data_IF_799470401022
#
_entry.id   IF_799470401022
#
_cell.length_a   1.000
_cell.length_b   1.000
_cell.length_c   1.000
_cell.angle_alpha   90.00
_cell.angle_beta   90.00
_cell.angle_gamma   90.00
#
_symmetry.space_group_name_H-M   'P 1'
#
loop_
_entity.id
_entity.type
_entity.pdbx_description
1 polymer ?
#
# COMPACT_ATOMS: atom_id res chain seq x y z
N UNK A 1 -4.67 -9.33 -25.70
CA UNK A 1 -5.29 -8.67 -24.60
C UNK A 1 -5.00 -9.07 -23.20
N UNK A 2 -3.90 -8.98 -22.51
CA UNK A 2 -3.59 -9.18 -20.98
C UNK A 2 -3.86 -8.96 -19.75
N UNK A 3 -4.58 -9.70 -18.89
CA UNK A 3 -4.07 -9.78 -17.65
C UNK A 3 -4.31 -7.92 -16.82
N UNK A 4 -4.23 -7.62 -17.15
CA UNK A 4 -4.20 -5.58 -17.07
C UNK A 4 -4.83 -5.64 -15.80
N UNK A 5 -5.80 -6.19 -15.48
CA UNK A 5 -7.36 -6.30 -14.66
C UNK A 5 -7.13 -6.69 -13.44
N UNK A 6 -6.14 -7.77 -12.89
CA UNK A 6 -6.33 -8.27 -11.77
C UNK A 6 -5.38 -7.66 -10.60
N UNK A 7 -4.67 -6.59 -10.76
CA UNK A 7 -3.69 -6.08 -9.98
C UNK A 7 -3.80 -4.55 -9.23
N UNK A 8 -5.32 -4.18 -9.71
CA UNK A 8 -5.72 -3.26 -8.84
C UNK A 8 -7.54 -2.93 -8.48
N UNK A 9 -7.74 -3.00 -7.40
CA UNK A 9 -9.09 -3.44 -6.98
C UNK A 9 -9.66 -2.74 -6.24
N UNK A 10 -11.18 -2.81 -5.71
CA UNK A 10 -11.63 -2.12 -4.87
C UNK A 10 -11.91 -3.16 -3.84
N UNK A 11 -11.57 -2.59 -2.71
CA UNK A 11 -11.43 -2.93 -1.66
C UNK A 11 -12.53 -3.86 -0.70
N UNK A 12 -13.44 -3.26 -0.98
CA UNK A 12 -15.12 -3.52 -0.90
C UNK A 12 -15.77 -4.20 -2.35
N UNK A 13 -15.16 -4.45 -3.07
CA UNK A 13 -15.98 -5.12 -4.00
C UNK A 13 -16.76 -6.70 -4.13
N UNK A 14 -17.90 -6.67 -4.49
CA UNK A 14 -18.69 -7.66 -4.69
C UNK A 14 -19.65 -7.55 -2.60
N UNK A 15 -19.59 -6.48 -2.00
CA UNK A 15 -20.02 -6.06 -0.90
C UNK A 15 -21.49 -5.25 -1.27
N UNK A 16 -22.16 -5.49 -0.73
CA UNK A 16 -23.46 -4.19 -0.59
C UNK A 16 -23.68 -3.10 -0.03
N UNK A 17 -23.48 -1.87 -0.80
CA UNK A 17 -23.36 -1.25 -0.10
C UNK A 17 -24.09 -0.57 1.51
N UNK A 18 -25.59 -1.16 1.64
CA UNK A 18 -26.30 -1.30 2.45
C UNK A 18 -25.47 -1.96 3.51
N UNK A 19 -25.00 -3.12 3.34
CA UNK A 19 -24.18 -4.00 4.46
C UNK A 19 -22.53 -3.17 4.78
N UNK A 20 -22.24 -2.61 3.87
CA UNK A 20 -20.90 -1.89 4.04
C UNK A 20 -21.26 -0.85 4.79
N UNK A 21 -22.28 -0.18 4.63
CA UNK A 21 -22.82 1.01 5.80
C UNK A 21 -23.42 0.31 6.77
N UNK A 22 -23.96 -0.75 7.73
CA UNK A 22 -24.16 -1.23 8.19
C UNK A 22 -23.01 -1.78 9.42
N UNK A 23 -21.70 -2.23 8.84
CA UNK A 23 -20.65 -3.01 9.17
C UNK A 23 -19.74 -2.20 10.56
N UNK A 24 -19.85 -2.59 11.43
CA UNK A 24 -18.81 -2.17 12.87
C UNK A 24 -17.30 -2.18 12.05
N UNK A 25 -16.66 -1.49 12.71
CA UNK A 25 -15.03 -0.97 12.83
C UNK A 25 -14.60 -2.07 12.70
N UNK A 26 -14.72 -2.87 13.58
CA UNK A 26 -13.82 -4.14 13.55
C UNK A 26 -14.38 -4.96 12.52
N UNK A 27 -15.38 -5.34 12.03
CA UNK A 27 -15.87 -6.25 10.62
C UNK A 27 -15.27 -5.46 9.32
N UNK A 28 -15.10 -4.61 9.46
CA UNK A 28 -14.48 -3.46 8.73
C UNK A 28 -12.68 -4.02 8.05
N UNK A 29 -12.16 -3.62 9.62
CA UNK A 29 -10.75 -4.32 9.90
C UNK A 29 -11.09 -6.03 9.49
N UNK A 30 -11.46 -6.36 9.96
CA UNK A 30 -11.05 -8.13 9.99
C UNK A 30 -11.50 -8.30 8.20
N UNK A 31 -12.35 -7.54 7.70
CA UNK A 31 -12.34 -7.99 6.31
C UNK A 31 -11.17 -6.75 5.15
N UNK A 32 -10.94 -6.04 5.66
CA UNK A 32 -9.54 -5.64 4.95
C UNK A 32 -8.56 -6.58 5.62
N UNK A 33 -8.08 -7.21 6.51
CA UNK A 33 -7.29 -8.23 7.26
C UNK A 33 -6.93 -8.94 5.68
N UNK A 34 -8.32 -9.92 6.09
CA UNK A 34 -8.61 -11.19 5.44
C UNK A 34 -8.94 -10.74 3.76
N UNK A 35 -9.26 -9.91 3.48
CA UNK A 35 -9.18 -9.55 1.59
C UNK A 35 -7.39 -9.38 1.12
N UNK A 36 -6.84 -8.64 2.35
CA UNK A 36 -4.92 -8.12 1.70
C UNK A 36 -4.60 -9.92 2.27
N UNK A 37 -5.03 -10.43 2.94
CA UNK A 37 -4.56 -11.96 3.36
C UNK A 37 -4.90 -13.07 1.74
N UNK A 38 -5.42 -12.71 0.82
CA UNK A 38 -5.81 -13.87 0.13
C UNK A 38 -5.07 -12.88 -0.93
N UNK A 39 -5.43 -12.14 -1.42
CA UNK A 39 -4.72 -10.91 -2.57
C UNK A 39 -3.50 -10.61 -1.97
N UNK A 40 -1.98 -11.24 -2.01
CA UNK A 40 -0.85 -10.09 -2.03
C UNK A 40 -0.47 -9.71 -3.04
N UNK A 41 -0.09 -8.54 -3.25
CA UNK A 41 0.58 -7.90 -4.35
C UNK A 41 -0.04 -7.48 -5.13
N UNK A 42 -2.07 -7.22 -4.77
CA UNK A 42 -2.64 -6.50 -5.05
C UNK A 42 -2.82 -5.33 -4.48
N UNK A 43 -3.38 -4.14 -5.53
CA UNK A 43 -3.46 -2.70 -4.73
C UNK A 43 -5.13 -2.26 -4.49
N UNK A 44 -5.36 -2.11 -3.54
CA UNK A 44 -6.57 -1.88 -3.35
C UNK A 44 -7.45 -0.84 -2.75
N UNK A 45 -8.02 -0.27 -3.50
CA UNK A 45 -8.71 1.38 -3.92
C UNK A 45 -9.52 0.86 -2.08
N UNK A 46 -9.33 1.89 -1.59
CA UNK A 46 -10.51 1.99 -0.87
C UNK A 46 -11.20 3.52 -0.73
N UNK A 47 -12.53 3.82 -0.93
CA UNK A 47 -13.48 4.91 -0.93
C UNK A 47 -14.09 4.92 0.41
N UNK A 48 -13.93 6.36 0.52
CA UNK A 48 -14.58 7.02 1.58
C UNK A 48 -15.96 8.26 0.83
N UNK A 49 -17.37 8.06 1.21
CA UNK A 49 -18.43 9.06 1.05
C UNK A 49 -18.29 9.08 -0.60
N UNK A 50 -17.91 7.74 -1.05
CA UNK A 50 -17.99 7.97 -2.59
C UNK A 50 -16.38 8.77 -3.43
N UNK A 51 -15.36 9.02 -2.31
CA UNK A 51 -14.18 9.91 -3.13
C UNK A 51 -13.28 8.56 -2.72
N UNK A 52 -12.50 8.73 -3.97
CA UNK A 52 -10.82 7.62 -3.19
C UNK A 52 -9.83 8.21 -2.16
N UNK A 53 -9.97 7.33 -1.09
CA UNK A 53 -9.81 7.89 0.23
C UNK A 53 -8.19 7.62 0.73
N UNK A 54 -8.02 6.27 -0.30
CA UNK A 54 -6.10 5.74 0.36
C UNK A 54 -6.09 4.79 -0.70
N UNK A 55 -5.15 3.87 -1.31
CA UNK A 55 -4.83 3.00 -1.84
C UNK A 55 -4.16 1.97 -0.45
N UNK A 56 -4.24 0.50 -0.64
CA UNK A 56 -3.40 -0.24 -0.01
C UNK A 56 -2.69 -1.46 -0.05
N UNK A 57 -1.47 -2.04 -0.28
CA UNK A 57 -1.29 -3.03 -1.02
C UNK A 57 -0.54 -3.97 0.48
N UNK A 58 -0.61 -5.42 0.69
CA UNK A 58 -0.37 -6.06 1.02
C UNK A 58 1.25 -6.88 0.52
N UNK A 59 2.51 -6.51 0.76
CA UNK A 59 3.34 -7.24 0.41
C UNK A 59 4.52 -7.97 1.07
N UNK A 60 5.03 -9.38 0.46
CA UNK A 60 6.17 -9.79 1.41
C UNK A 60 7.73 -8.97 1.68
N UNK A 61 7.84 -8.19 0.04
CA UNK A 61 8.83 -7.11 0.53
C UNK A 61 8.58 -6.39 0.11
N UNK A 62 8.37 -5.45 1.46
CA UNK A 62 8.08 -3.89 1.72
C UNK A 62 9.14 -3.28 1.31
N UNK A 63 10.44 -3.37 1.50
CA UNK A 63 11.52 -1.70 1.33
C UNK A 63 11.69 -2.32 -0.04
N UNK A 64 11.54 -3.19 -0.88
CA UNK A 64 11.53 -2.97 -2.54
C UNK A 64 10.94 -1.91 -3.26
N UNK A 65 9.29 -2.72 -2.56
CA UNK A 65 8.24 -1.82 -2.82
C UNK A 65 8.12 0.19 -2.47
N UNK A 66 8.83 0.06 -1.26
CA UNK A 66 8.88 1.43 -0.48
C UNK A 66 10.17 2.30 -1.79
N UNK A 67 11.20 1.92 -1.80
CA UNK A 67 12.09 1.94 -2.53
C UNK A 67 11.41 2.63 -3.82
N UNK A 68 10.87 1.57 -4.94
CA UNK A 68 10.14 1.84 -6.24
C UNK A 68 9.42 3.27 -5.86
N UNK A 69 8.51 3.00 -4.86
CA UNK A 69 7.34 3.70 -5.17
C UNK A 69 8.05 4.98 -4.48
N UNK A 70 9.08 5.34 -3.83
CA UNK A 70 9.76 6.42 -3.43
C UNK A 70 10.30 7.40 -4.69
N UNK A 71 10.97 6.20 -6.04
CA UNK A 71 11.95 6.85 -6.52
C UNK A 71 10.40 6.93 -7.69
N UNK A 72 9.38 6.49 -8.11
CA UNK A 72 8.51 7.00 -9.10
C UNK A 72 7.58 8.28 -8.23
N UNK A 73 7.31 8.59 -7.18
CA UNK A 73 6.56 9.18 -6.41
C UNK A 73 7.36 10.39 -5.92
N UNK A 74 7.11 11.31 -7.26
CA UNK A 74 8.06 13.14 -6.70
C UNK A 74 7.04 14.01 -5.97
N UNK A 75 5.32 13.31 -5.61
CA UNK A 75 4.50 13.99 -5.80
C UNK A 75 4.13 14.21 -3.90
N UNK A 76 3.46 15.24 -3.60
CA UNK A 76 2.98 15.32 -1.81
C UNK A 76 2.09 13.67 -1.35
N UNK A 77 2.49 12.89 -1.46
CA UNK A 77 1.37 11.65 -0.82
C UNK A 77 2.29 10.99 0.60
N UNK A 78 1.46 10.97 0.99
CA UNK A 78 2.07 10.21 2.63
C UNK A 78 2.02 9.27 2.22
N UNK A 79 2.82 8.53 2.66
CA UNK A 79 3.15 6.74 2.90
C UNK A 79 3.34 6.56 4.39
N UNK A 80 2.73 5.41 4.44
CA UNK A 80 2.14 4.55 6.32
C UNK A 80 2.92 3.68 5.78
N UNK A 81 3.92 2.90 6.30
CA UNK A 81 4.19 1.17 6.22
C UNK A 81 4.01 0.65 7.76
N UNK A 82 3.01 0.05 7.69
CA UNK A 82 2.92 -0.76 9.24
C UNK A 82 3.06 -2.13 9.34
N UNK A 83 3.89 -2.43 10.21
CA UNK A 83 4.26 -4.23 10.23
C UNK A 83 3.21 -4.36 11.43
N UNK A 84 2.27 -5.32 11.18
CA UNK A 84 1.63 -6.23 12.10
C UNK A 84 2.56 -7.56 12.60
N UNK A 85 2.81 -7.46 13.85
CA UNK A 85 3.70 -8.73 14.16
C UNK A 85 2.91 -9.98 14.96
N UNK A 86 1.40 -10.00 15.21
CA UNK A 86 0.76 -10.95 15.56
C UNK A 86 0.82 -12.72 14.74
N UNK A 87 1.00 -12.42 13.62
CA UNK A 87 0.96 -13.89 12.62
C UNK A 87 2.17 -14.27 11.38
N UNK A 88 3.08 -13.23 11.23
CA UNK A 88 3.66 -13.51 9.88
C UNK A 88 4.71 -12.62 9.48
N UNK A 89 4.78 -11.44 10.28
CA UNK A 89 5.60 -10.13 9.85
C UNK A 89 4.64 -9.58 8.58
N UNK A 90 3.00 -9.64 9.15
CA UNK A 90 2.48 -8.90 8.11
C UNK A 90 2.92 -7.16 7.41
N UNK A 91 3.19 -7.31 6.54
CA UNK A 91 3.53 -5.54 6.33
C UNK A 91 2.65 -5.10 5.67
N UNK A 92 2.00 -3.86 5.26
CA UNK A 92 0.95 -3.21 4.53
C UNK A 92 1.78 -1.72 4.69
N UNK A 93 1.45 -1.70 3.25
CA UNK A 93 1.72 0.03 2.80
C UNK A 93 0.68 0.78 2.65
N UNK A 94 0.38 1.61 3.17
CA UNK A 94 -0.98 2.34 3.24
C UNK A 94 -0.36 4.10 2.26
N UNK A 95 -1.18 4.40 1.17
CA UNK A 95 -0.82 5.62 0.74
C UNK A 95 -2.46 6.34 0.97
N UNK A 96 -2.08 7.77 1.18
CA UNK A 96 -2.69 8.47 1.54
C UNK A 96 -3.10 10.37 0.36
N UNK A 97 -3.56 10.84 0.45
CA UNK A 97 -3.24 11.90 -0.63
C UNK A 97 -4.76 12.84 -1.73
N UNK A 98 -4.51 13.37 -2.63
CA UNK A 98 -6.07 13.87 -3.30
C UNK A 98 -5.94 12.69 -3.86
N UNK A 99 -7.30 12.63 -4.06
CA UNK A 99 -7.64 11.57 -5.13
C UNK A 99 -7.28 11.42 -6.63
N UNK A 100 -7.08 12.74 -7.36
CA UNK A 100 -6.08 12.57 -8.18
C UNK A 100 -4.44 11.52 -8.77
N UNK A 101 -3.52 12.19 -6.93
CA UNK A 101 -2.22 11.46 -6.94
C UNK A 101 -2.93 9.98 -6.58
N UNK A 102 -3.62 9.44 -6.06
CA UNK A 102 -4.32 7.95 -5.57
C UNK A 102 -4.71 7.52 -7.01
N UNK A 103 -5.30 8.50 -7.86
CA UNK A 103 -5.47 7.85 -8.73
C UNK A 103 -4.50 7.67 -9.96
N UNK A 104 -3.63 8.37 -9.74
CA UNK A 104 -2.51 8.32 -10.55
C UNK A 104 -1.64 6.52 -10.72
N UNK A 105 -1.23 6.55 -9.13
CA UNK A 105 -0.97 5.73 -8.41
C UNK A 105 -1.51 4.02 -8.93
N UNK A 106 -2.73 4.03 -9.17
CA UNK A 106 -3.73 3.04 -9.85
C UNK A 106 -3.85 2.97 -11.22
N UNK A 107 -3.30 3.71 -11.58
CA UNK A 107 -3.27 4.14 -13.14
C UNK A 107 -1.67 3.35 -13.75
N UNK A 108 -0.84 3.72 -12.86
CA UNK A 108 1.17 3.50 -13.01
C UNK A 108 0.97 2.05 -12.26
N UNK A 109 -0.10 1.61 -11.48
CA UNK A 109 0.57 0.37 -10.76
C UNK A 109 1.18 -1.12 -11.52
N UNK A 110 0.62 -0.79 -12.28
CA UNK A 110 1.07 -2.20 -13.03
C UNK A 110 2.51 -2.05 -13.54
N UNK A 111 3.08 -0.44 -14.18
CA UNK A 111 4.62 -0.18 -14.47
C UNK A 111 5.54 -0.50 -13.04
N UNK A 112 4.66 -0.39 -12.03
CA UNK A 112 5.43 0.03 -10.58
C UNK A 112 6.00 -1.44 -10.63
N UNK A 113 4.74 -2.39 -10.49
CA UNK A 113 4.64 -3.76 -10.28
C UNK A 113 5.86 -4.14 -11.10
N UNK A 114 5.76 -4.29 -12.54
CA UNK A 114 6.56 -5.13 -13.05
C UNK A 114 8.43 -4.28 -12.79
N UNK A 115 8.09 -2.82 -12.66
CA UNK A 115 9.28 -2.56 -11.95
C UNK A 115 9.62 -3.07 -10.75
N UNK A 116 9.16 -3.69 -9.85
CA UNK A 116 9.60 -4.08 -8.69
C UNK A 116 9.87 -5.52 -8.58
N UNK A 117 9.61 -6.24 -9.91
CA UNK A 117 10.06 -7.61 -10.17
C UNK A 117 10.93 -7.57 -11.03
N UNK A 118 11.08 -6.81 -11.81
CA UNK A 118 12.78 -6.53 -12.34
C UNK A 118 13.62 -6.58 -11.30
N UNK A 119 13.29 -5.81 -10.28
CA UNK A 119 14.68 -5.29 -9.32
C UNK A 119 14.59 -6.56 -8.37
N UNK A 120 13.89 -7.65 -8.62
CA UNK A 120 13.74 -9.11 -7.20
C UNK A 120 15.46 -9.26 -7.66
N UNK A 121 16.34 -9.42 -6.83
CA UNK A 121 17.06 -10.09 -6.79
C UNK A 121 17.40 -11.30 -7.24
N UNK A 122 17.91 -12.18 -7.61
CA UNK A 122 18.11 -13.37 -8.78
C UNK A 122 18.89 -14.36 -7.29
N UNK A 123 18.24 -14.52 -6.23
CA UNK A 123 18.42 -15.23 -5.13
C UNK A 123 17.33 -16.13 -4.19
N UNK A 124 17.37 -17.20 -4.20
CA UNK A 124 16.60 -18.29 -3.97
C UNK A 124 16.84 -17.99 -1.91
N UNK A 125 16.39 -17.15 -1.69
CA UNK A 125 16.63 -16.60 -0.09
C UNK A 125 15.69 -15.98 0.65
N UNK A 126 15.06 -16.72 1.15
CA UNK A 126 14.24 -16.43 2.47
C UNK A 126 13.02 -15.35 2.76
N UNK A 127 12.14 -15.35 2.51
CA UNK A 127 10.91 -14.28 2.95
C UNK A 127 11.10 -14.44 4.32
N UNK A 128 11.88 -13.93 4.92
CA UNK A 128 12.43 -13.94 6.52
C UNK A 128 13.10 -12.69 7.26
N UNK A 129 12.46 -11.30 7.41
CA UNK A 129 13.51 -10.28 8.47
C UNK A 129 14.40 -10.19 7.73
N UNK A 130 14.64 -9.69 6.32
CA UNK A 130 15.30 -8.77 5.76
C UNK A 130 15.71 -7.26 6.59
N UNK A 131 16.90 -7.32 6.62
CA UNK A 131 17.33 -6.11 8.15
C UNK A 131 17.14 -4.99 6.98
N UNK A 132 16.89 -4.95 5.71
CA UNK A 132 16.88 -3.81 4.58
C UNK A 132 15.75 -3.37 4.52
N UNK A 133 14.53 -4.26 5.14
CA UNK A 133 13.33 -3.81 4.97
C UNK A 133 13.30 -2.89 6.21
N UNK A 134 13.50 -3.30 7.41
CA UNK A 134 14.07 -2.30 8.60
C UNK A 134 14.68 -1.47 8.60
N UNK A 135 15.57 -1.15 7.67
CA UNK A 135 15.86 0.22 7.22
C UNK A 135 15.65 1.16 6.52
N UNK A 136 14.82 0.50 5.42
CA UNK A 136 13.87 1.19 5.07
C UNK A 136 12.56 1.69 5.18
N UNK A 137 12.15 0.62 6.36
CA UNK A 137 11.33 1.34 7.27
C UNK A 137 11.47 2.54 8.45
N UNK A 138 12.86 2.49 8.58
CA UNK A 138 13.07 3.57 8.94
C UNK A 138 13.22 4.52 8.36
N UNK A 139 13.85 4.50 7.28
CA UNK A 139 13.95 5.66 6.29
C UNK A 139 12.66 6.61 5.70
N UNK A 140 11.66 5.65 5.10
CA UNK A 140 10.71 5.96 5.10
C UNK A 140 9.91 7.14 5.88
N UNK A 141 9.51 6.20 7.44
CA UNK A 141 9.29 7.25 8.45
C UNK A 141 10.35 8.21 8.63
N UNK A 142 11.59 8.19 8.39
CA UNK A 142 12.54 9.78 8.48
C UNK A 142 11.78 10.64 7.68
N UNK A 143 11.41 10.42 6.48
CA UNK A 143 11.33 11.24 4.90
C UNK A 143 9.71 11.37 5.46
N UNK A 144 8.92 10.70 6.46
CA UNK A 144 7.24 11.24 6.37
C UNK A 144 7.78 12.16 7.63
N UNK A 145 8.61 12.11 8.55
CA UNK A 145 8.29 13.05 9.52
C UNK A 145 9.11 14.43 8.91
N UNK A 146 9.81 14.28 8.25
CA UNK A 146 10.39 15.41 7.56
C UNK A 146 9.85 16.39 7.00
N UNK A 147 8.86 15.75 5.56
CA UNK A 147 7.57 16.42 5.52
C UNK A 147 6.72 17.14 6.07
N UNK A 148 6.29 16.29 7.65
CA UNK A 148 4.87 16.75 8.13
C UNK A 148 5.96 18.02 8.66
N UNK A 149 7.13 17.98 9.48
CA UNK A 149 7.73 19.02 9.66
C UNK A 149 7.90 20.80 9.19
N UNK A 150 7.84 20.47 7.51
CA UNK A 150 8.02 21.37 6.76
C UNK A 150 6.68 21.64 6.39
N UNK A 151 5.97 21.26 6.92
CA UNK A 151 4.09 21.52 6.77
C UNK A 151 3.98 22.67 7.74
N UNK A 152 4.59 21.71 8.54
CA UNK A 152 3.83 22.68 10.16
C UNK A 152 4.94 24.02 10.01
N UNK A 153 6.03 24.14 9.73
CA UNK A 153 7.11 25.04 9.60
C UNK A 153 6.68 26.06 8.62
N UNK A 154 5.81 25.98 7.70
CA UNK A 154 5.23 26.95 6.85
C UNK A 154 3.68 28.08 7.40
N UNK A 155 2.76 27.07 8.31
CA UNK A 155 1.74 26.99 9.23
C UNK A 155 2.21 28.09 10.12
#
# INVERSE_FOLDING_TARGET
>A
MAETELRVRDMYDGIDPIELKNMRKREKEAHIDQTLRNNPEVLFRVYKKGRLHMVILRTARPGLWMRVLHDRITINLSFQMTKRRAEANIYKITMSGSQEQLQHICDDFNEIYDEVMENLPDEGAAAGNNPEDDVEELRARIRELELENRRLRRN
#
